data_IF_584627360681
#
_entry.id   IF_584627360681
#
_cell.length_a   1.000
_cell.length_b   1.000
_cell.length_c   1.000
_cell.angle_alpha   90.00
_cell.angle_beta   90.00
_cell.angle_gamma   90.00
#
_symmetry.space_group_name_H-M   'P 1'
#
loop_
_entity.id
_entity.type
_entity.pdbx_description
1 polymer ?
#
# COMPACT_ATOMS: atom_id res chain seq x y z
N UNK A 1 9.51 7.33 -31.09
CA UNK A 1 9.96 8.60 -30.65
C UNK A 1 10.92 8.37 -29.43
N UNK A 2 11.99 9.53 -29.52
CA UNK A 2 13.07 9.39 -28.71
C UNK A 2 12.56 9.97 -27.34
N UNK A 3 12.68 9.21 -26.16
CA UNK A 3 12.21 9.19 -24.82
C UNK A 3 13.10 10.57 -24.48
N UNK A 4 12.93 11.88 -24.34
CA UNK A 4 13.55 13.02 -23.97
C UNK A 4 13.87 12.87 -22.47
N UNK A 5 15.18 12.02 -21.87
CA UNK A 5 15.08 12.00 -20.75
C UNK A 5 15.01 13.58 -19.64
N UNK A 6 13.81 13.63 -19.17
CA UNK A 6 13.82 14.45 -18.58
C UNK A 6 14.91 14.45 -17.69
N UNK A 7 15.37 15.85 -17.58
CA UNK A 7 16.94 15.66 -16.61
C UNK A 7 16.54 16.88 -15.01
N UNK A 8 16.63 15.82 -14.14
CA UNK A 8 15.78 16.95 -12.70
C UNK A 8 16.97 17.30 -12.64
N UNK A 9 17.12 18.27 -12.56
CA UNK A 9 18.41 19.09 -11.81
C UNK A 9 18.32 19.88 -10.77
N UNK A 10 17.65 18.85 -10.02
CA UNK A 10 16.91 19.15 -8.53
C UNK A 10 17.27 18.35 -7.68
N UNK A 11 17.72 17.17 -7.67
CA UNK A 11 17.90 16.22 -6.44
C UNK A 11 18.37 16.01 -5.54
N UNK A 12 17.23 15.69 -4.57
CA UNK A 12 17.78 16.37 -2.99
C UNK A 12 18.86 15.48 -2.33
N UNK A 13 20.11 16.32 -2.24
CA UNK A 13 21.32 16.13 -1.55
C UNK A 13 21.18 15.31 -0.66
N UNK A 14 21.59 13.87 -0.42
CA UNK A 14 21.21 12.85 0.25
C UNK A 14 22.75 13.48 1.38
N UNK A 15 22.94 13.10 1.95
CA UNK A 15 23.79 13.54 3.49
C UNK A 15 24.73 11.93 3.14
N UNK A 16 26.04 12.32 2.42
CA UNK A 16 26.51 10.76 2.55
C UNK A 16 26.28 10.10 2.01
N UNK A 17 26.77 8.58 1.90
CA UNK A 17 26.32 7.18 2.17
C UNK A 17 25.71 6.95 3.44
N UNK A 18 25.12 7.65 4.22
CA UNK A 18 24.55 7.04 5.47
C UNK A 18 23.36 6.75 5.14
N UNK A 19 22.80 5.63 5.59
CA UNK A 19 20.98 5.10 5.82
C UNK A 19 20.53 6.09 7.15
N UNK A 20 21.23 6.27 7.78
CA UNK A 20 20.34 6.86 9.03
C UNK A 20 20.23 8.36 8.99
N UNK A 21 20.47 9.03 7.87
CA UNK A 21 19.99 10.41 7.90
C UNK A 21 19.07 10.77 6.52
N UNK A 22 18.32 11.35 6.96
CA UNK A 22 16.87 11.07 6.09
C UNK A 22 16.68 12.49 6.03
N UNK A 23 17.42 13.32 4.60
CA UNK A 23 16.94 15.14 4.24
C UNK A 23 15.17 15.46 4.12
N UNK A 24 15.07 16.67 5.18
CA UNK A 24 13.63 16.94 4.97
C UNK A 24 13.27 17.10 3.73
N UNK A 25 13.78 18.07 3.09
CA UNK A 25 13.61 17.96 1.55
C UNK A 25 12.72 16.99 0.40
N UNK A 26 12.53 15.83 1.05
CA UNK A 26 12.25 14.42 0.31
C UNK A 26 10.99 14.53 0.58
N UNK A 27 11.04 15.20 1.22
CA UNK A 27 8.95 15.04 1.65
C UNK A 27 8.56 16.15 1.46
N UNK A 28 8.91 17.57 0.83
CA UNK A 28 8.33 18.70 0.63
C UNK A 28 8.54 19.02 -1.16
N UNK A 29 10.00 18.28 -1.54
CA UNK A 29 10.40 19.11 -3.04
C UNK A 29 9.24 18.05 -4.08
N UNK A 30 8.96 19.28 -4.83
CA UNK A 30 7.71 18.83 -5.97
C UNK A 30 8.90 17.99 -6.94
N UNK A 31 9.85 17.88 -7.44
CA UNK A 31 10.85 17.49 -8.45
C UNK A 31 11.32 16.06 -7.73
N UNK A 32 11.42 16.01 -6.55
CA UNK A 32 11.35 14.39 -5.82
C UNK A 32 10.40 13.83 -6.10
N UNK A 33 9.00 14.52 -5.77
CA UNK A 33 8.07 13.95 -5.97
C UNK A 33 7.77 13.54 -7.01
N UNK A 34 7.75 14.38 -8.33
CA UNK A 34 7.88 13.73 -9.57
C UNK A 34 8.93 12.56 -10.34
N UNK A 35 9.73 12.82 -9.57
CA UNK A 35 10.83 11.87 -9.89
C UNK A 35 10.36 10.18 -9.42
N UNK A 36 9.85 10.42 -8.00
CA UNK A 36 9.17 9.16 -7.92
C UNK A 36 7.93 8.62 -9.04
N UNK A 37 7.33 9.48 -8.98
CA UNK A 37 5.96 8.82 -9.75
C UNK A 37 7.02 8.56 -11.25
N UNK A 38 7.73 8.58 -11.84
CA UNK A 38 8.79 7.88 -13.14
C UNK A 38 9.59 6.83 -12.80
N UNK A 39 10.37 6.77 -11.71
CA UNK A 39 11.33 6.22 -10.86
C UNK A 39 10.74 4.62 -9.74
N UNK A 40 10.20 5.25 -9.68
CA UNK A 40 9.31 4.29 -8.33
C UNK A 40 7.72 3.68 -9.16
N UNK A 41 6.95 4.64 -8.99
CA UNK A 41 5.99 3.73 -9.71
C UNK A 41 5.28 3.62 -10.78
N UNK A 42 6.17 4.12 -11.87
CA UNK A 42 6.60 3.46 -13.28
C UNK A 42 7.25 2.34 -13.20
N UNK A 43 8.70 2.63 -12.48
CA UNK A 43 9.74 1.62 -12.47
C UNK A 43 9.80 0.41 -12.30
N UNK A 44 11.12 -0.08 -11.90
CA UNK A 44 10.98 -1.73 -11.86
C UNK A 44 10.63 -2.51 -10.74
N UNK A 45 9.14 -1.89 -10.00
CA UNK A 45 8.45 -2.22 -8.99
C UNK A 45 7.09 -3.07 -9.16
N UNK A 46 6.14 -3.80 -8.49
CA UNK A 46 5.67 -4.25 -8.66
C UNK A 46 4.81 -3.44 -7.50
N UNK A 47 3.32 -2.96 -8.03
CA UNK A 47 2.70 -2.42 -7.62
C UNK A 47 0.53 -3.00 -6.63
N UNK A 48 0.35 -2.97 -5.93
CA UNK A 48 -0.39 -3.66 -5.60
C UNK A 48 -1.83 -3.18 -6.55
N UNK A 49 -3.10 -4.06 -6.81
CA UNK A 49 -3.81 -3.36 -7.73
C UNK A 49 -5.00 -3.30 -6.63
N UNK A 50 -5.28 -4.61 -6.51
CA UNK A 50 -6.96 -5.44 -6.00
C UNK A 50 -6.95 -6.20 -5.07
N UNK A 51 -7.77 -6.97 -4.50
CA UNK A 51 -7.64 -8.80 -4.43
C UNK A 51 -8.74 -9.01 -5.60
N UNK A 52 -8.33 -10.36 -5.98
CA UNK A 52 -8.69 -11.50 -7.02
C UNK A 52 -10.35 -11.65 -6.59
N UNK A 53 -10.65 -11.48 -4.98
CA UNK A 53 -11.98 -11.34 -4.87
C UNK A 53 -12.81 -10.51 -5.26
N UNK A 54 -12.19 -9.12 -5.42
CA UNK A 54 -13.41 -8.06 -6.00
C UNK A 54 -13.46 -8.47 -7.12
N UNK A 55 -13.01 -8.50 -7.87
CA UNK A 55 -13.36 -9.09 -9.69
C UNK A 55 -13.75 -10.77 -9.60
N UNK A 56 -14.37 -11.91 -8.67
CA UNK A 56 -14.65 -12.71 -8.89
C UNK A 56 -15.20 -13.14 -10.29
N UNK A 57 -15.50 -12.52 -11.22
CA UNK A 57 -16.34 -13.45 -12.22
C UNK A 57 -16.32 -12.66 -13.56
N UNK A 58 -15.78 -13.19 -14.49
CA UNK A 58 -15.42 -12.63 -15.92
C UNK A 58 -16.89 -11.41 -16.19
N UNK A 59 -15.69 -10.32 -17.24
CA UNK A 59 -16.71 -9.27 -16.94
C UNK A 59 -16.41 -8.33 -16.07
N UNK A 60 -16.28 -9.02 -14.48
CA UNK A 60 -15.80 -7.84 -13.77
C UNK A 60 -14.64 -7.13 -13.90
N UNK A 61 -14.88 -5.59 -13.28
CA UNK A 61 -13.44 -5.09 -13.14
C UNK A 61 -13.61 -3.89 -12.15
N UNK A 62 -12.58 -3.37 -11.63
CA UNK A 62 -12.32 -2.48 -10.87
C UNK A 62 -11.49 -1.18 -10.86
N UNK A 63 -11.90 0.17 -10.58
CA UNK A 63 -10.64 1.39 -10.73
C UNK A 63 -9.88 1.39 -9.63
N UNK A 64 -8.36 1.61 -10.21
CA UNK A 64 -7.33 1.68 -8.66
C UNK A 64 -6.24 2.62 -9.31
N UNK A 65 -5.13 2.80 -8.65
CA UNK A 65 -3.72 3.70 -8.87
C UNK A 65 -2.74 3.04 -8.81
N UNK A 66 -1.82 3.74 -9.73
CA UNK A 66 -0.34 3.18 -10.02
C UNK A 66 0.47 4.95 -9.55
N UNK A 67 1.00 4.73 -8.30
CA UNK A 67 1.23 6.12 -8.06
C UNK A 67 -0.03 7.25 -8.37
N UNK A 68 0.32 7.84 -9.02
CA UNK A 68 -0.95 8.67 -9.45
C UNK A 68 -1.45 8.28 -10.64
N UNK A 69 -1.39 7.36 -11.64
CA UNK A 69 -1.15 6.69 -12.63
C UNK A 69 -3.27 5.75 -12.61
N UNK A 70 -3.87 6.43 -13.15
CA UNK A 70 -5.34 5.44 -13.11
C UNK A 70 -5.01 4.72 -13.67
N UNK A 71 -5.78 3.08 -13.13
CA UNK A 71 -5.52 1.80 -13.66
C UNK A 71 -7.54 1.17 -13.61
N UNK A 72 -7.38 0.47 -14.32
CA UNK A 72 -8.37 -0.67 -14.30
C UNK A 72 -8.08 -1.63 -14.55
N UNK A 73 -8.34 -2.99 -13.43
CA UNK A 73 -8.31 -3.96 -13.26
C UNK A 73 -9.66 -5.14 -13.36
N UNK A 74 -8.99 -5.72 -14.79
CA UNK A 74 -10.66 -6.64 -15.54
C UNK A 74 -10.47 -7.81 -15.12
N UNK A 75 -11.40 -8.76 -14.88
CA UNK A 75 -11.52 -10.19 -15.50
C UNK A 75 -12.04 -10.37 -16.55
N UNK A 76 -11.05 -10.52 -17.60
CA UNK A 76 -11.58 -11.34 -18.94
C UNK A 76 -12.26 -12.43 -19.06
N UNK A 77 -13.05 -12.65 -20.29
CA UNK A 77 -13.87 -13.72 -20.59
C UNK A 77 -13.22 -15.11 -20.16
N UNK A 78 -12.27 -15.01 -20.63
CA UNK A 78 -11.32 -16.45 -20.41
C UNK A 78 -10.79 -16.62 -18.87
N UNK A 79 -11.51 -15.65 -18.11
CA UNK A 79 -10.63 -15.88 -16.51
C UNK A 79 -9.44 -15.23 -16.46
N UNK A 80 -8.41 -14.57 -17.47
CA UNK A 80 -7.34 -14.45 -16.55
C UNK A 80 -7.59 -13.00 -16.33
N UNK A 81 -6.44 -12.02 -15.15
CA UNK A 81 -6.65 -10.64 -15.06
C UNK A 81 -6.14 -10.44 -15.75
N UNK A 82 -6.35 -8.68 -15.85
CA UNK A 82 -5.73 -7.88 -16.96
C UNK A 82 -5.93 -6.51 -16.39
N UNK A 83 -4.89 -5.60 -16.85
CA UNK A 83 -4.80 -4.14 -16.03
C UNK A 83 -3.94 -3.27 -16.99
N UNK A 84 -4.61 -2.15 -17.50
CA UNK A 84 -4.19 -1.19 -18.45
C UNK A 84 -4.60 0.38 -18.09
N UNK A 85 -4.58 1.31 -18.58
CA UNK A 85 -4.30 2.88 -17.62
C UNK A 85 -5.41 2.79 -18.28
N UNK A 86 -6.37 3.51 -17.67
CA UNK A 86 -7.91 4.50 -17.37
C UNK A 86 -7.88 5.58 -17.99
N UNK A 87 -7.27 5.36 -19.15
CA UNK A 87 -6.95 6.82 -20.00
C UNK A 87 -7.30 6.40 -21.49
N UNK A 88 -8.42 7.06 -22.09
CA UNK A 88 -8.90 6.67 -23.45
C UNK A 88 -8.10 7.28 -24.58
N UNK A 89 -7.75 6.67 -25.42
CA UNK A 89 -6.51 6.55 -26.61
C UNK A 89 -6.88 7.84 -27.27
N UNK A 90 -8.23 8.19 -27.20
CA UNK A 90 -8.43 9.74 -28.06
C UNK A 90 -8.41 10.66 -27.65
N UNK A 91 -8.70 10.82 -26.31
CA UNK A 91 -8.60 12.30 -25.70
C UNK A 91 -8.15 12.26 -24.20
N UNK A 92 -7.83 11.18 -23.64
CA UNK A 92 -7.38 11.20 -22.59
C UNK A 92 -8.25 11.30 -21.37
N UNK A 93 -9.82 11.27 -22.09
CA UNK A 93 -10.68 11.01 -20.26
C UNK A 93 -10.70 9.81 -19.41
N UNK A 94 -10.94 10.11 -18.75
CA UNK A 94 -11.10 8.43 -17.83
C UNK A 94 -12.30 7.44 -18.37
N UNK A 95 -12.07 6.16 -18.34
CA UNK A 95 -13.03 5.14 -18.95
C UNK A 95 -13.83 4.94 -18.19
N UNK A 96 -13.47 4.32 -17.03
CA UNK A 96 -14.48 3.89 -15.63
C UNK A 96 -14.34 5.16 -14.77
N UNK A 97 -15.37 5.69 -14.66
CA UNK A 97 -15.59 6.80 -13.50
C UNK A 97 -15.87 6.71 -12.36
N UNK A 98 -16.48 5.03 -12.15
CA UNK A 98 -16.60 4.22 -10.71
C UNK A 98 -15.65 3.54 -10.09
N UNK A 99 -15.49 2.73 -8.84
CA UNK A 99 -14.48 2.18 -8.60
C UNK A 99 -14.92 0.57 -8.88
N UNK A 100 -16.21 -0.02 -8.98
CA UNK A 100 -16.10 -1.16 -9.99
C UNK A 100 -17.68 -0.88 -10.87
N UNK A 101 -17.08 -2.35 -11.36
CA UNK A 101 -18.72 -2.54 -12.43
C UNK A 101 -18.58 -3.80 -13.37
N UNK A 102 -19.42 -4.21 -13.92
CA UNK A 102 -18.93 -5.38 -14.64
C UNK A 102 -19.75 -5.10 -16.06
N UNK A 103 -19.37 -5.66 -17.37
CA UNK A 103 -19.60 -5.65 -18.68
C UNK A 103 -18.63 -6.05 -19.48
N UNK A 104 -18.84 -6.45 -20.59
CA UNK A 104 -18.02 -7.39 -21.78
C UNK A 104 -17.11 -5.96 -22.44
N UNK A 105 -17.21 -5.14 -22.42
CA UNK A 105 -16.58 -3.62 -22.94
C UNK A 105 -16.53 -2.43 -21.68
N UNK A 106 -16.03 -1.39 -22.28
CA UNK A 106 -15.79 -0.51 -21.59
C UNK A 106 -15.72 0.77 -22.40
N UNK A 107 -16.68 1.72 -22.47
CA UNK A 107 -17.10 2.18 -23.38
C UNK A 107 -16.45 3.92 -22.70
N UNK A 108 -16.20 4.66 -23.64
CA UNK A 108 -16.17 5.91 -23.17
C UNK A 108 -17.09 6.79 -23.63
N UNK A 109 -17.68 7.50 -22.11
CA UNK A 109 -18.57 8.31 -22.05
C UNK A 109 -18.78 9.74 -23.28
N UNK A 110 -17.69 9.96 -23.43
CA UNK A 110 -17.33 10.88 -24.06
C UNK A 110 -17.09 10.96 -25.61
N UNK A 111 -16.89 10.11 -26.42
CA UNK A 111 -17.21 9.74 -27.86
C UNK A 111 -17.33 8.41 -28.43
N UNK A 112 -17.68 7.08 -27.40
CA UNK A 112 -18.25 6.56 -27.67
C UNK A 112 -16.87 5.35 -27.83
N UNK A 113 -15.85 5.75 -27.96
CA UNK A 113 -14.97 4.32 -28.03
C UNK A 113 -14.93 3.72 -26.91
N UNK A 114 -15.13 2.27 -27.61
CA UNK A 114 -14.94 1.30 -26.82
C UNK A 114 -13.97 0.31 -26.61
N UNK A 115 -13.30 -0.35 -25.67
CA UNK A 115 -12.14 -1.54 -25.16
C UNK A 115 -13.16 -2.56 -24.34
N UNK A 116 -12.20 -3.87 -25.50
CA UNK A 116 -12.91 -5.33 -24.37
C UNK A 116 -11.60 -5.16 -23.00
N UNK A 117 -12.40 -6.00 -22.11
CA UNK A 117 -11.31 -5.88 -21.08
C UNK A 117 -9.98 -6.34 -21.23
N UNK A 118 -9.43 -6.68 -22.33
CA UNK A 118 -7.97 -6.62 -22.70
C UNK A 118 -7.01 -5.32 -23.03
N UNK A 119 -8.08 -4.24 -23.12
CA UNK A 119 -8.07 -2.77 -23.44
C UNK A 119 -7.62 -2.58 -24.48
N UNK A 120 -8.11 -3.68 -25.12
CA UNK A 120 -7.84 -3.60 -27.13
C UNK A 120 -9.23 -2.44 -27.47
N UNK A 121 -8.47 -1.68 -28.31
CA UNK A 121 -10.01 -0.80 -28.89
C UNK A 121 -10.85 -1.23 -30.21
N UNK A 122 -11.78 -1.72 -29.57
CA UNK A 122 -12.67 -2.68 -30.56
C UNK A 122 -13.86 -1.57 -31.21
N UNK A 123 -14.13 -0.66 -30.77
CA UNK A 123 -15.61 0.19 -31.41
C UNK A 123 -14.97 2.09 -31.57
N UNK A 124 -15.13 2.71 -32.41
CA UNK A 124 -15.03 3.90 -32.51
C UNK A 124 -16.49 4.54 -33.27
N UNK A 125 -17.34 5.17 -32.21
CA UNK A 125 -18.51 5.89 -32.79
C UNK A 125 -18.25 6.66 -34.19
N UNK A 126 -18.78 6.14 -34.74
CA UNK A 126 -18.98 7.13 -36.21
C UNK A 126 -17.86 7.47 -37.25
N UNK A 127 -17.09 6.13 -37.08
CA UNK A 127 -16.18 5.46 -37.54
C UNK A 127 -16.05 5.95 -39.11
N UNK A 128 -17.22 5.23 -39.70
CA UNK A 128 -17.74 5.71 -41.47
C UNK A 128 -17.95 6.93 -41.61
N UNK A 129 -18.25 7.85 -40.33
CA UNK A 129 -19.43 8.86 -40.66
C UNK A 129 -20.41 9.23 -40.76
N UNK A 130 -21.45 10.45 -40.32
CA UNK A 130 -22.79 10.14 -40.54
C UNK A 130 -23.35 9.72 -42.16
N UNK A 131 -23.91 9.18 -42.57
CA UNK A 131 -24.10 8.87 -43.73
C UNK A 131 -23.16 9.27 -44.71
N UNK A 132 -22.29 8.89 -44.49
CA UNK A 132 -20.33 8.58 -45.35
C UNK A 132 -19.84 9.74 -45.26
N UNK A 133 -19.94 10.68 -44.88
CA UNK A 133 -19.62 12.54 -44.41
C UNK A 133 -18.65 12.19 -43.23
N UNK A 134 -17.58 12.89 -43.59
CA UNK A 134 -16.50 12.70 -42.29
C UNK A 134 -16.06 11.21 -41.90
N UNK A 135 -15.77 10.79 -40.45
CA UNK A 135 -15.50 9.83 -40.20
C UNK A 135 -14.01 9.89 -40.00
N UNK A 136 -13.63 8.72 -39.51
CA UNK A 136 -11.76 8.85 -39.36
C UNK A 136 -10.93 8.52 -40.65
N UNK A 137 -10.37 9.31 -40.59
CA UNK A 137 -9.08 9.29 -41.61
C UNK A 137 -8.87 8.23 -41.94
N UNK A 138 -8.85 7.50 -43.56
CA UNK A 138 -8.39 6.26 -44.00
C UNK A 138 -6.87 5.72 -43.49
N UNK A 139 -5.72 5.93 -42.90
CA UNK A 139 -4.85 6.07 -42.29
C UNK A 139 -5.55 5.58 -40.93
N UNK A 140 -6.68 5.42 -40.39
CA UNK A 140 -7.00 5.31 -38.93
C UNK A 140 -7.04 3.70 -38.51
N UNK A 141 -5.61 3.38 -38.08
CA UNK A 141 -6.02 1.44 -37.64
C UNK A 141 -6.45 1.70 -35.69
N UNK A 142 -7.03 0.81 -35.16
CA UNK A 142 -7.43 1.05 -33.97
C UNK A 142 -6.32 -0.14 -33.22
N UNK A 143 -5.82 -0.94 -34.29
CA UNK A 143 -4.73 -1.61 -33.12
C UNK A 143 -3.47 -0.94 -32.44
N UNK A 144 -3.79 0.61 -32.87
CA UNK A 144 -2.45 1.41 -32.81
C UNK A 144 -3.19 1.95 -31.61
N UNK A 145 -4.74 2.02 -31.48
CA UNK A 145 -4.90 2.68 -30.10
C UNK A 145 -5.45 1.90 -28.78
N UNK A 146 -4.89 0.90 -28.88
CA UNK A 146 -4.72 -0.20 -27.14
C UNK A 146 -4.84 0.81 -26.30
N UNK A 147 -5.10 0.71 -25.21
CA UNK A 147 -4.63 0.94 -23.60
C UNK A 147 -3.31 0.52 -23.62
N UNK A 148 -2.21 1.22 -22.90
CA UNK A 148 -1.54 0.59 -22.26
C UNK A 148 -1.85 -0.33 -21.18
N UNK A 149 -1.13 -1.47 -21.97
CA UNK A 149 -1.42 -2.97 -20.35
C UNK A 149 0.02 -2.68 -19.28
N UNK A 150 -0.47 -3.11 -18.08
CA UNK A 150 0.70 -3.58 -17.32
C UNK A 150 0.75 -4.94 -17.25
N UNK A 151 1.80 -5.64 -16.87
CA UNK A 151 2.16 -6.87 -16.71
C UNK A 151 1.10 -7.06 -15.49
N UNK A 152 0.72 -8.22 -14.91
CA UNK A 152 -0.34 -8.50 -14.03
C UNK A 152 0.50 -10.15 -13.45
N UNK A 153 0.10 -10.07 -12.11
CA UNK A 153 0.86 -11.14 -11.21
C UNK A 153 -0.35 -11.65 -9.72
N UNK A 154 -0.58 -12.62 -9.72
CA UNK A 154 -1.21 -12.91 -8.98
C UNK A 154 -1.06 -14.05 -7.28
N UNK A 155 -0.79 -13.76 -6.24
CA UNK A 155 -0.20 -14.48 -5.38
C UNK A 155 -1.22 -14.71 -3.79
N UNK A 156 -1.73 -15.33 -3.50
CA UNK A 156 -2.57 -15.53 -2.54
C UNK A 156 -3.86 -14.81 -2.52
N UNK A 157 -4.40 -14.41 -4.05
CA UNK A 157 -5.87 -13.33 -3.87
C UNK A 157 -5.16 -12.06 -4.09
N UNK A 158 -4.18 -11.67 -3.68
CA UNK A 158 -3.36 -10.26 -3.71
C UNK A 158 -3.04 -10.21 -5.27
N UNK A 159 -3.33 -9.16 -6.08
CA UNK A 159 -3.19 -8.71 -7.42
C UNK A 159 -2.08 -7.96 -7.72
N UNK A 160 -1.08 -7.82 -8.20
CA UNK A 160 0.23 -7.03 -8.50
C UNK A 160 0.20 -6.56 -9.94
N UNK A 161 0.44 -5.26 -10.39
CA UNK A 161 0.47 -5.04 -11.80
C UNK A 161 2.19 -3.92 -11.73
N UNK A 162 2.68 -4.35 -12.67
CA UNK A 162 4.05 -3.72 -13.30
C UNK A 162 3.81 -2.66 -14.75
N UNK A 163 4.63 -1.66 -14.66
CA UNK A 163 4.87 -1.19 -15.86
C UNK A 163 6.20 -1.65 -16.61
N UNK A 164 6.61 -2.09 -15.41
CA UNK A 164 8.35 -2.59 -16.19
C UNK A 164 8.08 -4.02 -16.91
N UNK A 165 8.83 -3.92 -17.84
CA UNK A 165 8.77 -5.34 -18.98
C UNK A 165 10.25 -6.42 -18.46
N UNK A 166 11.08 -5.40 -17.60
CA UNK A 166 12.59 -6.52 -17.25
C UNK A 166 12.29 -6.32 -15.60
N UNK A 167 11.30 -5.69 -14.60
CA UNK A 167 11.49 -5.95 -13.22
C UNK A 167 10.99 -7.80 -13.14
N UNK A 168 12.05 -8.45 -12.25
CA UNK A 168 11.58 -9.85 -11.78
C UNK A 168 10.17 -10.57 -11.49
N UNK A 169 9.87 -11.45 -11.70
CA UNK A 169 8.63 -11.80 -11.51
C UNK A 169 8.21 -11.90 -10.03
N UNK A 170 6.79 -11.70 -9.87
CA UNK A 170 6.45 -11.24 -8.63
C UNK A 170 6.90 -11.89 -7.54
N UNK A 171 7.42 -13.18 -7.52
CA UNK A 171 7.50 -14.29 -6.26
C UNK A 171 8.79 -14.10 -6.07
N UNK A 172 9.67 -13.75 -7.28
CA UNK A 172 11.29 -13.72 -7.43
C UNK A 172 11.86 -12.42 -6.55
N UNK A 173 10.64 -11.16 -7.20
CA UNK A 173 10.86 -9.63 -6.63
C UNK A 173 10.54 -9.93 -4.89
N UNK A 174 9.79 -10.59 -4.52
CA UNK A 174 8.88 -10.82 -3.35
C UNK A 174 10.66 -11.32 -2.23
N UNK A 175 10.81 -11.80 -2.80
CA UNK A 175 11.66 -12.77 -1.79
C UNK A 175 10.87 -14.03 -1.20
N UNK A 176 11.27 -15.10 -0.95
CA UNK A 176 10.52 -16.26 0.09
C UNK A 176 10.56 -15.28 1.62
N UNK A 177 11.19 -14.30 1.99
CA UNK A 177 10.91 -13.90 3.45
C UNK A 177 9.33 -13.01 3.31
N UNK A 178 8.95 -12.46 2.25
CA UNK A 178 7.58 -11.70 1.91
C UNK A 178 6.97 -12.58 1.92
N UNK A 179 6.90 -14.09 0.68
CA UNK A 179 6.42 -14.31 0.08
C UNK A 179 5.60 -15.72 1.21
N UNK A 180 6.69 -16.17 2.10
CA UNK A 180 6.18 -16.41 3.35
C UNK A 180 5.16 -16.22 4.24
N UNK A 181 5.20 -14.75 4.72
CA UNK A 181 4.52 -13.52 5.52
C UNK A 181 3.23 -13.45 4.63
N UNK A 182 3.27 -13.46 3.64
CA UNK A 182 2.14 -13.26 2.46
C UNK A 182 1.13 -14.53 2.95
N UNK A 183 1.46 -16.03 2.88
CA UNK A 183 1.59 -17.23 2.91
C UNK A 183 0.62 -17.46 4.52
N UNK A 184 1.10 -17.22 5.56
CA UNK A 184 1.20 -17.09 6.40
C UNK A 184 -0.22 -17.01 6.89
N UNK A 185 -0.81 -15.96 6.27
CA UNK A 185 -1.89 -14.81 6.51
C UNK A 185 -3.45 -15.40 5.75
N UNK A 186 -2.66 -15.80 4.52
CA UNK A 186 -3.38 -15.79 2.92
C UNK A 186 -3.80 -16.84 2.28
N UNK A 187 -2.72 -17.71 2.52
CA UNK A 187 -2.80 -19.28 1.73
C UNK A 187 -3.73 -20.25 2.55
N UNK A 188 -4.65 -20.77 1.18
CA UNK A 188 -5.68 -21.71 1.48
C UNK A 188 -6.77 -20.79 2.12
N UNK A 189 -7.06 -19.66 2.19
CA UNK A 189 -8.21 -19.31 2.42
C UNK A 189 -9.04 -18.57 1.38
N UNK A 190 -10.29 -18.18 1.51
CA UNK A 190 -10.87 -17.85 0.39
C UNK A 190 -11.68 -16.56 1.36
N UNK A 191 -10.90 -15.57 1.13
CA UNK A 191 -11.16 -14.39 1.47
C UNK A 191 -12.03 -13.67 1.00
N UNK A 192 -12.60 -12.65 1.54
CA UNK A 192 -13.92 -11.26 1.08
C UNK A 192 -13.39 -10.13 1.58
N UNK A 193 -13.89 -8.84 1.37
CA UNK A 193 -14.22 -7.44 1.64
C UNK A 193 -14.98 -7.58 2.52
N UNK A 194 -15.13 -6.95 3.59
CA UNK A 194 -16.06 -6.84 5.07
C UNK A 194 -16.22 -5.38 5.03
N UNK A 195 -15.24 -4.49 4.43
CA UNK A 195 -15.59 -3.06 4.90
C UNK A 195 -14.54 -2.18 4.45
N UNK A 196 -14.47 -1.16 3.53
CA UNK A 196 -13.40 0.09 2.89
C UNK A 196 -13.63 1.17 3.54
N UNK A 197 -12.73 2.06 3.93
CA UNK A 197 -12.47 3.16 4.38
C UNK A 197 -11.27 3.80 3.70
N UNK A 198 -11.62 5.17 3.10
CA UNK A 198 -10.29 5.91 3.04
C UNK A 198 -9.81 6.98 3.95
N UNK A 199 -8.83 7.14 4.34
CA UNK A 199 -8.34 8.29 5.21
C UNK A 199 -7.47 9.51 4.09
N UNK A 200 -7.50 10.75 4.42
CA UNK A 200 -6.99 11.62 3.41
C UNK A 200 -6.01 12.16 4.59
N UNK A 201 -4.79 12.43 4.47
CA UNK A 201 -3.77 12.36 5.58
C UNK A 201 -2.76 13.88 4.42
N UNK A 202 -2.97 14.80 5.72
CA UNK A 202 -1.95 15.42 5.05
C UNK A 202 -0.78 15.62 5.17
N UNK A 203 -0.43 14.60 3.92
CA UNK A 203 1.23 14.62 4.28
C UNK A 203 1.76 13.97 2.91
N UNK A 204 2.79 14.24 3.07
CA UNK A 204 3.94 13.26 1.70
C UNK A 204 3.74 11.62 2.00
N UNK A 205 3.36 10.64 1.02
CA UNK A 205 3.32 9.41 1.82
C UNK A 205 4.34 8.68 1.92
N UNK A 206 5.63 9.30 1.87
CA UNK A 206 6.55 8.38 2.55
C UNK A 206 6.85 8.35 4.32
N UNK A 207 6.22 9.55 4.39
CA UNK A 207 6.07 9.85 5.98
C UNK A 207 5.51 8.24 6.54
N UNK A 208 3.84 8.26 5.84
CA UNK A 208 3.02 6.70 6.34
C UNK A 208 3.96 5.91 5.82
N UNK A 209 4.43 5.78 4.61
CA UNK A 209 5.32 4.82 4.64
C UNK A 209 6.41 4.00 5.78
N UNK A 210 7.17 5.13 6.37
CA UNK A 210 7.78 5.21 7.41
C UNK A 210 7.15 4.85 8.64
N UNK A 211 5.73 5.60 8.71
CA UNK A 211 5.28 5.21 10.08
C UNK A 211 4.75 3.64 10.11
N UNK A 212 4.48 3.28 9.05
CA UNK A 212 4.38 1.55 9.09
C UNK A 212 5.14 0.23 9.15
N UNK A 213 6.17 1.17 9.23
CA UNK A 213 7.69 0.23 9.42
C UNK A 213 8.21 0.55 10.94
N UNK A 214 8.24 1.78 10.92
CA UNK A 214 8.40 2.09 12.95
C UNK A 214 7.60 1.28 14.06
N UNK A 215 8.55 0.34 14.74
CA UNK A 215 8.02 -0.33 15.72
C UNK A 215 8.10 0.62 17.09
N UNK A 216 8.99 1.13 16.80
CA UNK A 216 9.49 2.37 17.91
C UNK A 216 8.18 2.97 18.57
N UNK A 217 7.40 4.20 17.74
CA UNK A 217 6.38 4.85 18.22
C UNK A 217 5.41 4.18 18.77
N UNK A 218 5.00 3.10 18.44
CA UNK A 218 3.67 1.77 18.46
C UNK A 218 3.00 1.99 19.95
N UNK A 219 4.44 1.76 20.75
CA UNK A 219 4.01 2.02 22.14
C UNK A 219 4.07 3.30 23.23
N UNK A 220 4.35 4.14 22.62
CA UNK A 220 4.70 5.80 23.01
C UNK A 220 3.65 6.53 22.33
N UNK A 221 3.36 6.67 21.07
CA UNK A 221 2.13 6.99 20.71
C UNK A 221 0.93 6.79 20.87
N UNK A 222 0.72 5.35 20.99
CA UNK A 222 -0.66 4.69 21.19
C UNK A 222 -0.61 4.11 22.73
N UNK A 223 -0.95 5.25 23.48
CA UNK A 223 -1.23 5.27 24.73
C UNK A 223 -2.60 3.89 25.01
N UNK A 224 -3.38 4.18 23.87
CA UNK A 224 -3.98 2.47 24.28
C UNK A 224 -3.96 1.41 24.44
N UNK A 225 -3.06 1.22 23.49
CA UNK A 225 -2.28 -0.45 22.88
C UNK A 225 -1.51 -0.92 24.19
N UNK A 226 -1.00 0.11 25.20
CA UNK A 226 -0.16 0.29 26.38
C UNK A 226 -0.82 -0.11 27.85
N UNK A 227 -2.05 1.07 27.90
CA UNK A 227 -2.70 0.77 28.75
C UNK A 227 -3.80 -0.39 28.68
N UNK A 228 -4.32 -0.39 27.82
CA UNK A 228 -5.01 -2.05 27.65
C UNK A 228 -4.26 -3.47 27.82
N UNK A 229 -2.44 -3.80 27.17
CA UNK A 229 -2.18 -4.64 27.52
C UNK A 229 -2.13 -5.13 25.89
N UNK A 230 -2.29 -4.40 24.83
CA UNK A 230 -2.01 -4.94 23.72
C UNK A 230 -0.99 -4.94 23.01
N UNK A 231 -0.53 -4.11 23.19
CA UNK A 231 1.00 -4.00 22.79
C UNK A 231 2.17 -3.65 23.44
N UNK A 232 3.38 -3.81 23.42
CA UNK A 232 4.51 -3.09 24.66
C UNK A 232 5.77 -3.09 23.20
N UNK A 233 6.68 -2.08 23.47
CA UNK A 233 7.83 -2.43 22.71
C UNK A 233 8.75 -3.49 22.93
N UNK A 234 8.85 -3.83 24.21
CA UNK A 234 9.57 -4.96 24.97
C UNK A 234 8.64 -6.54 25.08
N UNK A 235 7.83 -6.51 24.40
CA UNK A 235 7.38 -7.67 24.07
C UNK A 235 8.10 -8.63 22.91
N UNK A 236 8.22 -9.81 23.02
CA UNK A 236 8.28 -10.75 22.28
C UNK A 236 8.22 -9.95 20.40
N UNK A 237 9.52 -10.44 19.56
CA UNK A 237 9.24 -9.97 18.16
C UNK A 237 9.97 -9.59 17.48
N UNK A 238 10.35 -9.58 15.86
CA UNK A 238 11.43 -9.66 14.90
C UNK A 238 10.87 -8.35 14.32
N UNK A 239 11.87 -7.70 13.92
CA UNK A 239 11.89 -6.94 12.24
C UNK A 239 12.51 -7.45 11.05
N UNK A 240 11.63 -8.36 10.13
CA UNK A 240 12.30 -9.04 9.08
C UNK A 240 12.18 -8.32 7.84
N UNK A 241 13.44 -7.86 7.18
CA UNK A 241 13.82 -6.58 5.94
C UNK A 241 13.99 -7.95 5.07
N UNK A 242 14.16 -7.61 3.37
CA UNK A 242 14.60 -7.94 2.39
C UNK A 242 15.60 -7.69 1.97
N UNK A 243 16.75 -8.50 1.34
CA UNK A 243 17.93 -7.99 1.45
C UNK A 243 17.95 -6.77 0.62
N UNK A 244 17.26 -6.02 -0.44
CA UNK A 244 17.07 -5.05 -0.97
C UNK A 244 16.84 -3.78 -0.05
N UNK A 245 16.05 -4.05 1.25
CA UNK A 245 15.67 -3.37 2.38
C UNK A 245 14.22 -2.88 1.89
N UNK A 246 13.58 -3.29 0.38
CA UNK A 246 12.37 -2.43 0.07
C UNK A 246 11.00 -2.44 0.90
N UNK A 247 11.09 -4.42 1.28
CA UNK A 247 10.09 -5.13 1.62
C UNK A 247 10.15 -5.98 3.31
N UNK A 248 9.72 -5.12 4.55
CA UNK A 248 9.62 -5.81 5.32
C UNK A 248 8.19 -6.26 5.92
N UNK A 249 8.92 -7.25 7.54
CA UNK A 249 7.96 -7.10 8.34
C UNK A 249 7.96 -7.02 9.50
N UNK A 250 7.47 -6.51 10.60
CA UNK A 250 7.53 -6.64 11.63
C UNK A 250 6.48 -7.68 12.44
N UNK A 251 7.04 -8.69 13.34
CA UNK A 251 6.16 -9.48 14.17
C UNK A 251 6.40 -9.07 15.66
N UNK A 252 4.84 -9.29 16.69
CA UNK A 252 4.85 -9.60 17.85
C UNK A 252 4.08 -10.57 18.25
N UNK A 253 4.46 -11.23 19.34
CA UNK A 253 4.14 -12.27 20.03
C UNK A 253 3.21 -12.00 21.14
N UNK A 254 1.94 -13.57 21.52
CA UNK A 254 1.48 -13.14 22.21
C UNK A 254 2.00 -12.91 24.35
N UNK A 255 2.48 -12.35 24.91
CA UNK A 255 3.19 -12.52 25.67
C UNK A 255 1.79 -12.98 27.11
N UNK A 256 1.45 -14.00 27.57
CA UNK A 256 0.59 -14.88 29.02
C UNK A 256 0.91 -14.45 29.84
N UNK A 257 2.64 -14.25 30.18
CA UNK A 257 3.19 -14.37 31.11
C UNK A 257 3.48 -12.41 31.82
N UNK A 258 3.05 -11.68 30.96
CA UNK A 258 3.22 -10.30 30.81
C UNK A 258 2.13 -9.41 32.55
N UNK A 259 3.12 -9.25 33.14
CA UNK A 259 2.18 -8.44 34.47
C UNK A 259 1.82 -6.84 33.95
N UNK A 260 1.00 -6.31 34.49
CA UNK A 260 0.70 -4.50 34.37
C UNK A 260 1.87 -4.32 35.16
N UNK A 261 3.14 -4.50 35.52
CA UNK A 261 4.51 -3.85 35.88
C UNK A 261 5.50 -3.88 34.29
N UNK A 262 4.87 -4.69 33.92
CA UNK A 262 5.95 -4.87 33.00
C UNK A 262 5.52 -4.20 31.50
N UNK A 263 4.14 -3.71 31.63
CA UNK A 263 3.45 -2.61 30.53
C UNK A 263 4.01 -0.87 31.50
N UNK A 264 3.56 -0.93 32.44
CA UNK A 264 4.13 0.42 32.97
C UNK A 264 5.51 0.95 33.03
N UNK A 265 6.50 0.04 33.34
CA UNK A 265 7.70 -0.43 32.75
C UNK A 265 8.22 0.29 31.85
N UNK A 266 7.41 -0.53 30.42
CA UNK A 266 7.47 -0.39 29.07
C UNK A 266 7.06 1.25 28.54
N UNK A 267 6.19 2.12 28.75
CA UNK A 267 5.41 2.88 28.48
C UNK A 267 5.47 4.19 29.32
N UNK A 268 5.94 5.34 29.07
CA UNK A 268 6.03 6.94 29.54
C UNK A 268 4.36 7.22 29.59
N UNK A 269 3.69 6.48 29.34
CA UNK A 269 1.81 7.41 29.11
C UNK A 269 0.80 6.25 29.51
N UNK A 270 1.11 4.75 29.81
CA UNK A 270 0.02 3.68 30.03
C UNK A 270 -0.33 4.82 31.27
N UNK A 271 -2.03 4.63 31.54
CA UNK A 271 -3.01 4.98 32.76
C UNK A 271 -3.61 3.45 32.86
N UNK A 272 -2.83 3.18 33.83
CA UNK A 272 -3.13 1.85 34.68
C UNK A 272 -4.73 2.32 35.52
N UNK A 273 -4.94 3.27 36.09
CA UNK A 273 -6.38 3.19 36.11
C UNK A 273 -7.30 2.96 35.65
N UNK A 274 -7.51 3.07 34.15
CA UNK A 274 -8.37 3.21 32.84
C UNK A 274 -8.32 1.72 32.85
N UNK A 275 -9.99 1.16 33.05
CA UNK A 275 -10.24 -0.15 32.40
C UNK A 275 -11.57 -0.21 31.67
N UNK A 276 -11.25 -0.94 30.10
CA UNK A 276 -12.41 -1.28 29.49
C UNK A 276 -13.92 -1.51 29.67
N UNK A 277 -14.56 -1.29 30.04
CA UNK A 277 -16.39 -1.42 29.98
C UNK A 277 -16.81 -2.69 29.76
N UNK A 278 -15.97 -3.06 28.27
CA UNK A 278 -16.77 -3.82 27.41
C UNK A 278 -14.94 -4.44 26.98
N UNK A 279 -14.65 -5.69 27.23
CA UNK A 279 -13.40 -6.32 26.46
C UNK A 279 -13.17 -7.05 25.43
N UNK A 280 -14.43 -7.30 24.63
CA UNK A 280 -14.68 -7.65 23.42
C UNK A 280 -13.76 -7.07 22.17
N UNK A 281 -13.43 -5.95 22.35
CA UNK A 281 -12.84 -5.27 21.38
C UNK A 281 -11.67 -5.41 21.46
N UNK A 282 -10.66 -6.00 22.26
CA UNK A 282 -9.39 -6.55 22.66
C UNK A 282 -9.19 -7.93 22.95
N UNK A 283 -10.58 -8.39 23.05
CA UNK A 283 -10.40 -10.09 23.34
C UNK A 283 -9.52 -10.89 21.42
N UNK A 284 -8.85 -11.67 21.64
CA UNK A 284 -8.46 -11.97 20.71
C UNK A 284 -7.95 -13.89 20.49
N UNK A 285 -8.62 -14.26 19.85
CA UNK A 285 -7.86 -16.16 19.74
C UNK A 285 -6.64 -16.41 18.52
N UNK A 286 -5.53 -17.09 19.24
CA UNK A 286 -4.35 -17.47 18.36
C UNK A 286 -5.13 -18.35 16.93
N UNK A 287 -5.71 -17.55 16.28
CA UNK A 287 -6.06 -17.93 15.01
C UNK A 287 -5.04 -18.62 14.30
N UNK A 288 -3.62 -18.43 14.00
CA UNK A 288 -2.72 -19.47 12.99
C UNK A 288 -1.19 -19.79 13.21
N UNK A 289 -2.02 -20.70 15.08
CA UNK A 289 -0.96 -21.25 15.38
C UNK A 289 0.26 -21.10 16.47
N UNK A 290 0.66 -19.63 16.41
CA UNK A 290 1.86 -19.67 15.96
C UNK A 290 2.70 -18.32 17.14
N UNK A 291 1.31 -18.00 18.18
CA UNK A 291 1.26 -16.82 19.10
C UNK A 291 1.48 -15.65 18.69
N UNK A 292 1.43 -15.72 17.14
CA UNK A 292 1.80 -13.79 16.59
C UNK A 292 0.25 -13.41 16.25
N UNK A 293 0.70 -12.31 17.17
CA UNK A 293 -0.64 -11.29 17.70
C UNK A 293 -0.73 -9.86 16.91
N UNK A 294 0.14 -10.23 15.83
CA UNK A 294 0.69 -8.74 15.17
C UNK A 294 1.72 -8.89 14.42
N UNK A 295 1.53 -8.91 13.19
CA UNK A 295 2.51 -8.38 11.81
C UNK A 295 1.71 -7.40 10.69
N UNK A 296 3.00 -6.90 10.82
CA UNK A 296 2.88 -5.45 9.55
C UNK A 296 3.78 -5.82 8.53
N UNK A 297 3.07 -6.08 7.67
CA UNK A 297 4.19 -6.69 6.09
C UNK A 297 3.95 -5.63 5.30
N UNK A 298 4.52 -5.03 5.10
CA UNK A 298 4.98 -3.85 4.03
C UNK A 298 5.76 -4.37 2.59
N UNK A 299 5.06 -3.97 1.18
CA UNK A 299 5.59 -4.54 -0.26
C UNK A 299 5.46 -2.85 -0.43
N UNK A 300 6.68 -2.75 -0.85
CA UNK A 300 7.12 -1.66 -1.57
C UNK A 300 6.82 -1.53 -2.75
N UNK A 301 6.38 -0.55 -3.29
CA UNK A 301 6.49 0.80 -2.32
C UNK A 301 5.14 1.04 -1.48
N UNK A 302 3.81 0.74 -1.88
CA UNK A 302 2.95 1.31 -1.41
C UNK A 302 1.72 0.36 -0.75
N UNK A 303 2.41 -0.79 -0.53
CA UNK A 303 1.04 -1.88 0.11
C UNK A 303 1.62 -2.76 1.85
N UNK A 304 0.84 -2.71 2.22
CA UNK A 304 0.49 -3.10 3.59
C UNK A 304 -0.36 -4.48 4.02
N UNK A 305 -0.36 -5.66 4.01
CA UNK A 305 -0.96 -6.54 4.55
C UNK A 305 -0.37 -6.40 6.00
N UNK A 306 -1.52 -5.96 7.45
CA UNK A 306 -2.02 -6.18 8.36
C UNK A 306 -2.95 -7.53 8.87
N UNK A 307 -2.17 -7.92 9.69
CA UNK A 307 -3.01 -8.77 11.01
C UNK A 307 -2.34 -8.09 12.43
N UNK A 308 -3.43 -7.69 12.86
CA UNK A 308 -3.64 -7.16 14.21
C UNK A 308 -4.74 -7.69 15.24
N UNK A 309 -4.30 -8.49 16.18
CA UNK A 309 -5.08 -9.50 16.65
C UNK A 309 -5.91 -10.33 15.71
N UNK A 310 -7.16 -10.42 15.53
CA UNK A 310 -7.88 -10.81 14.27
C UNK A 310 -8.27 -10.01 13.40
N UNK A 311 -8.15 -8.86 13.46
CA UNK A 311 -8.00 -8.18 12.02
C UNK A 311 -7.07 -8.66 11.18
N UNK A 312 -7.45 -8.24 9.93
CA UNK A 312 -6.89 -8.43 8.77
C UNK A 312 -7.33 -7.39 7.64
N UNK A 313 -6.47 -6.54 7.25
CA UNK A 313 -6.59 -5.62 6.16
C UNK A 313 -5.44 -5.74 5.27
N UNK A 314 -5.51 -5.05 4.22
CA UNK A 314 -4.88 -4.52 3.13
C UNK A 314 -5.06 -2.94 3.15
N UNK A 315 -3.92 -2.25 3.49
CA UNK A 315 -3.78 -1.00 3.51
C UNK A 315 -3.06 -0.91 2.32
N UNK A 316 -3.24 0.43 1.44
CA UNK A 316 -2.79 0.81 0.00
C UNK A 316 -2.34 2.50 0.33
N UNK A 317 -1.66 2.79 -0.39
CA UNK A 317 -1.16 3.93 0.64
C UNK A 317 -0.96 5.23 -0.64
N UNK A 318 -1.52 5.67 -1.39
CA UNK A 318 -1.77 6.54 -2.66
C UNK A 318 -1.41 7.93 -2.55
N UNK A 319 -0.31 8.21 -3.10
CA UNK A 319 0.49 9.65 -3.41
C UNK A 319 -0.45 10.39 -3.92
N UNK A 320 -0.93 11.68 -3.78
CA UNK A 320 -1.83 12.88 -4.21
C UNK A 320 -1.36 14.02 -4.05
N UNK A 321 -0.06 14.34 -4.59
CA UNK A 321 0.85 15.17 -4.79
C UNK A 321 1.64 15.32 -3.26
N UNK A 322 2.59 16.19 -3.38
CA UNK A 322 4.02 16.32 -2.51
C UNK A 322 3.56 16.24 -0.78
N UNK A 323 1.89 16.83 -0.50
CA UNK A 323 1.72 17.21 0.74
C UNK A 323 0.46 16.48 1.20
N UNK A 324 -0.03 15.63 0.10
CA UNK A 324 -1.43 14.82 0.10
C UNK A 324 -1.16 13.24 0.25
N UNK A 325 -1.71 12.28 0.97
CA UNK A 325 -1.95 11.00 0.63
C UNK A 325 -3.30 10.29 1.12
N UNK A 326 -4.11 9.59 0.07
CA UNK A 326 -5.01 8.94 0.41
C UNK A 326 -4.42 7.02 0.70
N UNK A 327 -4.86 7.01 2.29
CA UNK A 327 -4.91 5.71 2.70
C UNK A 327 -6.07 4.94 2.45
N UNK A 328 -6.25 3.84 1.71
CA UNK A 328 -7.21 3.08 1.69
C UNK A 328 -6.71 1.81 2.59
N UNK A 329 -8.76 1.19 3.06
CA UNK A 329 -8.03 0.11 4.31
C UNK A 329 -9.24 -0.82 3.45
N UNK A 330 -8.51 -1.85 3.23
CA UNK A 330 -9.66 -2.85 2.65
C UNK A 330 -9.68 -3.95 4.08
N UNK A 331 -10.72 -4.24 4.82
CA UNK A 331 -10.90 -5.20 5.68
C UNK A 331 -11.47 -6.19 5.19
N UNK A 332 -10.67 -7.61 5.49
CA UNK A 332 -11.24 -8.63 5.30
C UNK A 332 -11.40 -9.49 5.95
N UNK A 333 -12.44 -10.19 6.16
CA UNK A 333 -13.11 -11.71 6.35
C UNK A 333 -12.67 -12.91 5.73
N UNK A 334 -12.92 -13.97 6.24
CA UNK A 334 -12.27 -15.58 5.71
C UNK A 334 -13.68 -16.01 5.38
N UNK A 335 -14.46 -16.92 4.12
CA UNK A 335 -15.49 -18.00 4.54
C UNK A 335 -15.65 -19.04 5.52
N UNK A 336 -14.50 -19.20 5.89
CA UNK A 336 -14.66 -20.05 6.56
C UNK A 336 -14.23 -19.40 8.70
N UNK A 337 -14.89 -17.96 8.79
CA UNK A 337 -15.35 -17.15 9.60
C UNK A 337 -16.75 -17.53 10.44
N UNK A 338 -16.45 -18.17 11.43
CA UNK A 338 -17.61 -17.98 12.25
C UNK A 338 -18.34 -16.64 12.80
N UNK A 339 -19.47 -16.89 13.05
CA UNK A 339 -20.34 -15.44 14.00
C UNK A 339 -19.61 -14.64 14.56
N UNK A 340 -18.78 -15.68 15.28
CA UNK A 340 -17.67 -14.65 16.79
C UNK A 340 -16.95 -14.16 16.19
N UNK A 341 -15.96 -14.84 15.49
CA UNK A 341 -14.65 -14.30 14.05
C UNK A 341 -15.52 -13.13 13.35
N UNK A 342 -16.34 -13.35 12.50
CA UNK A 342 -16.81 -12.10 11.78
C UNK A 342 -16.96 -11.09 12.97
N UNK A 343 -17.95 -11.04 13.83
CA UNK A 343 -17.94 -9.63 15.45
C UNK A 343 -16.74 -9.18 15.51
N UNK A 344 -15.61 -10.23 15.96
CA UNK A 344 -14.51 -10.12 16.35
C UNK A 344 -13.77 -9.26 15.41
N UNK A 345 -13.82 -9.61 14.27
CA UNK A 345 -12.99 -8.83 13.03
C UNK A 345 -13.69 -7.37 13.13
N UNK A 346 -15.02 -6.93 12.78
CA UNK A 346 -15.41 -5.96 13.15
C UNK A 346 -15.39 -4.62 13.88
N UNK A 347 -15.64 -5.80 14.95
CA UNK A 347 -14.98 -4.80 16.42
C UNK A 347 -13.72 -4.16 16.38
N UNK A 348 -12.74 -5.30 16.29
CA UNK A 348 -11.09 -5.03 16.48
C UNK A 348 -10.82 -3.92 14.99
N UNK A 349 -11.71 -4.05 13.94
CA UNK A 349 -12.13 -2.99 12.43
C UNK A 349 -12.24 -1.83 13.14
N UNK A 350 -13.24 -1.37 14.12
CA UNK A 350 -13.47 -0.21 14.28
C UNK A 350 -12.28 0.59 15.65
N UNK A 351 -11.62 -0.69 16.34
CA UNK A 351 -10.17 0.25 16.60
C UNK A 351 -9.14 0.50 16.10
N UNK A 352 -8.62 -0.17 15.28
CA UNK A 352 -7.42 -0.60 14.65
C UNK A 352 -7.43 -0.10 12.56
N UNK A 353 -9.00 0.47 12.46
CA UNK A 353 -8.79 1.06 11.04
C UNK A 353 -9.18 2.56 10.69
N UNK A 354 -9.42 2.58 9.79
CA UNK A 354 -9.20 4.22 9.40
C UNK A 354 -10.03 5.18 10.00
N UNK A 355 -10.54 4.72 11.33
CA UNK A 355 -11.82 5.86 12.30
C UNK A 355 -11.22 5.16 13.67
N UNK A 356 -10.34 4.24 13.99
CA UNK A 356 -10.01 4.21 15.06
C UNK A 356 -9.18 5.48 15.40
N UNK A 357 -8.99 4.79 16.78
CA UNK A 357 -7.89 5.69 17.56
C UNK A 357 -6.24 5.47 17.33
N UNK A 358 -5.99 4.37 16.76
CA UNK A 358 -4.37 4.06 15.99
C UNK A 358 -4.04 4.63 14.91
N UNK A 359 -5.05 4.47 14.05
CA UNK A 359 -4.90 4.85 12.47
C UNK A 359 -5.03 6.36 12.57
N UNK A 360 -6.14 6.90 13.78
CA UNK A 360 -6.31 8.56 13.76
C UNK A 360 -4.64 9.54 14.26
N UNK A 361 -4.15 8.99 15.04
CA UNK A 361 -3.28 9.00 15.93
C UNK A 361 -1.73 9.38 15.21
N UNK A 362 -1.90 8.39 14.06
CA UNK A 362 -0.68 8.00 13.13
C UNK A 362 -1.09 9.29 12.14
N UNK A 363 -2.34 9.54 11.66
CA UNK A 363 -2.61 10.17 10.22
C UNK A 363 -2.15 11.99 11.15
N UNK A 364 -2.61 12.18 12.35
CA UNK A 364 -2.46 13.39 12.91
C UNK A 364 -0.89 13.47 13.32
N UNK A 365 -0.09 12.71 13.15
CA UNK A 365 1.35 12.95 13.64
C UNK A 365 2.17 13.40 12.32
N UNK A 366 1.79 12.44 11.22
CA UNK A 366 2.68 12.53 10.16
C UNK A 366 1.85 13.92 9.54
N UNK A 367 0.89 14.48 9.69
CA UNK A 367 0.26 15.79 9.50
C UNK A 367 1.04 17.06 10.19
N UNK A 368 1.34 16.71 11.03
CA UNK A 368 2.17 17.07 11.84
C UNK A 368 3.98 17.59 11.66
N UNK A 369 4.32 16.57 11.12
CA UNK A 369 5.50 16.30 10.57
C UNK A 369 5.57 16.95 9.38
N UNK A 370 4.93 17.00 8.42
CA UNK A 370 4.63 17.44 7.20
C UNK A 370 4.59 19.09 7.21
N UNK A 371 3.93 19.96 8.09
CA UNK A 371 3.86 21.22 8.56
C UNK A 371 5.42 21.62 9.02
N UNK A 372 5.82 20.60 10.09
CA UNK A 372 7.07 21.19 10.58
C UNK A 372 8.66 21.50 9.30
N UNK A 373 7.79 20.60 8.26
CA UNK A 373 8.92 20.65 7.17
C UNK A 373 8.70 21.70 6.24
N UNK A 374 7.50 22.09 6.14
CA UNK A 374 7.22 23.64 5.07
C UNK A 374 8.57 24.89 5.05
N UNK A 375 9.03 24.50 6.29
CA UNK A 375 10.16 25.88 6.12
C UNK A 375 11.45 25.60 5.07
N UNK A 376 11.13 24.29 4.66
CA UNK A 376 12.24 24.11 3.52
C UNK A 376 13.57 24.26 3.41
N UNK A 377 14.31 24.20 5.02
CA UNK A 377 15.53 24.20 5.75
C UNK A 377 16.39 22.24 4.73
N UNK A 378 17.74 22.75 5.07
CA UNK A 378 18.73 21.90 4.44
C UNK A 378 19.07 20.87 5.64
N UNK A 379 18.60 20.64 6.52
CA UNK A 379 18.12 19.80 7.83
C UNK A 379 18.41 18.30 7.27
N UNK A 380 18.81 17.29 8.23
CA UNK A 380 17.93 15.87 7.67
C UNK A 380 17.47 15.23 9.74
N UNK A 381 16.75 14.86 9.11
CA UNK A 381 16.08 13.46 10.34
C UNK A 381 17.23 12.54 10.61
N UNK A 382 16.68 11.98 11.80
CA UNK A 382 17.96 11.07 12.36
C UNK A 382 16.99 9.80 12.71
N UNK A 383 16.93 8.59 12.44
CA UNK A 383 16.86 7.45 12.13
C UNK A 383 17.69 6.55 12.45
N UNK A 384 18.15 6.55 13.75
CA UNK A 384 19.22 5.17 14.36
C UNK A 384 18.88 4.80 15.51
N UNK A 385 18.11 4.62 15.85
CA UNK A 385 17.67 3.31 16.89
C UNK A 385 17.34 2.13 16.21
N UNK A 386 18.60 1.41 17.03
CA UNK A 386 18.85 -0.15 16.58
C UNK A 386 19.88 -0.51 15.57
N UNK A 387 21.02 1.02 15.59
CA UNK A 387 21.92 1.15 14.57
C UNK A 387 21.74 1.82 13.50
N UNK A 388 22.60 1.30 12.43
CA UNK A 388 22.88 2.45 11.11
C UNK A 388 22.67 1.36 10.25
N UNK A 389 22.52 0.11 9.78
CA UNK A 389 22.18 -0.79 9.01
C UNK A 389 20.63 -1.18 8.94
N UNK A 390 20.19 -1.78 7.37
CA UNK A 390 19.11 -1.96 7.45
C UNK A 390 19.11 -3.59 7.58
N UNK A 391 19.35 -4.19 8.46
CA UNK A 391 19.04 -5.75 8.55
C UNK A 391 18.05 -6.26 9.14
N UNK A 392 17.75 -7.22 9.15
CA UNK A 392 16.62 -8.04 10.40
C UNK A 392 17.43 -7.92 11.41
N UNK A 393 16.42 -8.35 12.54
CA UNK A 393 16.63 -7.70 13.79
C UNK A 393 15.67 -8.39 15.07
N UNK A 394 15.93 -9.07 15.96
CA UNK A 394 15.19 -9.92 16.80
C UNK A 394 14.22 -9.23 17.87
N UNK A 395 14.76 -8.06 18.04
CA UNK A 395 14.07 -6.90 18.89
C UNK A 395 13.75 -6.01 17.93
N UNK A 396 12.47 -5.28 18.82
CA UNK A 396 11.57 -4.30 18.20
C UNK A 396 11.84 -2.86 18.35
N UNK A 397 12.89 -2.54 19.18
CA UNK A 397 13.24 -1.27 19.23
C UNK A 397 14.09 -0.43 18.82
N UNK A 398 13.58 -0.31 17.25
CA UNK A 398 14.46 -0.53 15.95
C UNK A 398 13.81 0.28 14.67
N UNK A 399 14.43 1.19 14.10
CA UNK A 399 14.50 1.78 12.86
C UNK A 399 14.55 1.07 11.64
N UNK A 400 15.30 0.05 11.51
CA UNK A 400 15.97 -0.84 10.53
C UNK A 400 15.37 -0.52 9.68
N UNK A 401 13.79 -1.44 9.57
CA UNK A 401 12.67 -1.20 8.65
C UNK A 401 12.87 0.28 7.60
N UNK A 402 13.16 1.36 8.22
CA UNK A 402 13.10 2.35 8.14
C UNK A 402 14.28 2.83 6.90
N UNK A 403 15.20 2.60 7.69
CA UNK A 403 16.53 2.83 6.89
C UNK A 403 16.59 1.84 5.60
N UNK A 404 16.07 0.34 5.55
CA UNK A 404 15.53 -0.53 4.82
C UNK A 404 14.68 0.48 3.22
N UNK A 405 13.98 0.79 4.06
CA UNK A 405 12.47 1.93 2.64
C UNK A 405 14.14 2.68 2.35
N UNK A 406 14.10 3.77 2.88
CA UNK A 406 15.35 4.61 2.04
C UNK A 406 17.01 3.62 1.56
N UNK A 407 17.15 2.81 1.80
CA UNK A 407 17.73 2.04 1.19
C UNK A 407 17.63 1.56 -0.46
N UNK A 408 16.16 1.34 -0.72
CA UNK A 408 15.33 0.40 -1.52
C UNK A 408 15.30 1.90 -2.35
N UNK A 409 14.79 3.09 -1.89
CA UNK A 409 14.33 4.01 -2.25
C UNK A 409 15.56 5.08 -3.09
N UNK A 410 16.86 5.23 -2.82
CA UNK A 410 17.62 5.71 -3.22
C UNK A 410 18.47 5.33 -4.15
N UNK A 411 18.49 3.49 -4.19
CA UNK A 411 18.56 2.95 -5.06
C UNK A 411 17.98 3.00 -6.51
N UNK A 412 16.46 3.34 -6.68
CA UNK A 412 15.67 3.37 -7.62
C UNK A 412 15.44 5.06 -7.99
N UNK A 413 15.75 6.09 -6.97
CA UNK A 413 15.28 7.37 -7.79
C UNK A 413 16.90 7.96 -7.92
N UNK A 414 18.09 7.38 -7.49
CA UNK A 414 19.43 7.24 -7.58
C UNK A 414 19.92 8.94 -6.90
N UNK A 415 19.44 9.00 -5.72
CA UNK A 415 19.60 10.46 -4.61
C UNK A 415 20.60 10.00 -3.53
#
# INVERSE_FOLDING_TARGET
>A
MSVQEVRFDGAVNWPSNALSEVPFRVYTDPEQYALEQERIFKGEVWSYLCLAAEIPNPGDWVATTVGEVAVIVARGEDGAINAFVNRCAHRGNLLCLTNKGHGSEITCIYHGWSYDLEGQLTGVAFERGVKRQGGMAPEFHKEEHHLQRLRVEELCGLVFGTFSDTVAELQSYLGPLVVGGIKRVLEGRKVHVIGRSTQILPNNWKLYAENVRDTYHASILHSFLTTFHINRLSQPGSINISDDGGHHFSQAKLDYAAEDADYNAANLRADTDLKLQDNSVVESVDEFGDQVSVQILTIFPSMVLQQVRNTLAVRVIRPRGVDKTELDWVHLGCDSDDETMQERRLRQGNLIGAAGYIAMEDGCVGGFVQRALQYNDDASGIVMMGGHDAESQNFRASEAAIRGFWKKYRALTGV
#
